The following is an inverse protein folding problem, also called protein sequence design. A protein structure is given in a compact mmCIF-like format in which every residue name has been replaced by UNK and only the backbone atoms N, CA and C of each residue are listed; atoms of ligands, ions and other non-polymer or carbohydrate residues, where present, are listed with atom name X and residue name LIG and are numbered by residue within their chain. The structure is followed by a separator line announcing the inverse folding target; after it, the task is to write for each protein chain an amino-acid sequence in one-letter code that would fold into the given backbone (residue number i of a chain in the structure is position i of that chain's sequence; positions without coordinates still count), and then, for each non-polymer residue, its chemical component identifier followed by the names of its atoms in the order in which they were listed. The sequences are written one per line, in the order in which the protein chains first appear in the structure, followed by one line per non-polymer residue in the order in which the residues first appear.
data_IF_860359011979
#
_entry.id   IF_860359011979
#
_cell.length_a   1.000
_cell.length_b   1.000
_cell.length_c   1.000
_cell.angle_alpha   90.00
_cell.angle_beta   90.00
_cell.angle_gamma   90.00
#
_symmetry.space_group_name_H-M   'P 1'
#
loop_
_entity.id
_entity.type
_entity.pdbx_description
1 polymer ?
#
# COMPACT_ATOMS: atom_id res chain seq x y z
N UNK A 1 31.28 17.72 -3.01
CA UNK A 1 30.51 16.86 -3.19
C UNK A 1 30.25 15.96 -1.87
N UNK A 2 31.30 15.90 -0.98
CA UNK A 2 30.77 16.04 0.55
C UNK A 2 29.87 16.78 1.02
N UNK A 3 29.74 17.95 0.73
CA UNK A 3 29.16 18.46 1.69
C UNK A 3 27.51 18.30 0.74
N UNK A 4 27.43 18.01 -0.39
CA UNK A 4 26.11 17.60 -1.08
C UNK A 4 25.34 16.45 -0.59
N UNK A 5 26.79 14.94 -0.48
CA UNK A 5 26.05 13.71 0.20
C UNK A 5 25.92 14.12 1.84
N UNK A 6 26.18 14.93 2.85
CA UNK A 6 25.71 15.13 3.97
C UNK A 6 24.23 15.81 4.28
N UNK A 7 24.08 16.60 3.38
CA UNK A 7 23.17 17.29 3.21
C UNK A 7 21.83 16.01 2.83
N UNK A 8 22.25 15.03 1.71
CA UNK A 8 21.59 14.00 1.06
C UNK A 8 20.93 12.92 2.29
N UNK A 9 22.05 12.81 3.08
CA UNK A 9 21.81 11.82 4.42
C UNK A 9 21.42 12.58 5.44
N UNK A 10 21.55 13.75 5.55
CA UNK A 10 20.56 14.40 6.79
C UNK A 10 19.14 14.48 6.70
N UNK A 11 18.73 14.61 5.20
CA UNK A 11 17.81 14.66 4.64
C UNK A 11 16.84 12.89 4.71
N UNK A 12 17.62 12.09 3.74
CA UNK A 12 17.24 10.88 3.64
C UNK A 12 17.24 9.93 5.39
N UNK A 13 17.61 10.44 6.02
CA UNK A 13 17.51 10.11 7.41
C UNK A 13 16.43 10.69 8.19
N UNK A 14 16.12 11.81 7.81
CA UNK A 14 14.76 12.14 8.05
C UNK A 14 13.64 11.94 7.86
N UNK A 15 13.50 11.42 6.35
CA UNK A 15 12.33 10.75 5.74
C UNK A 15 11.80 9.25 6.33
N UNK A 16 13.38 9.13 6.51
CA UNK A 16 13.51 7.34 7.13
C UNK A 16 13.32 7.52 8.69
N UNK A 17 12.77 8.18 9.14
CA UNK A 17 12.96 8.65 10.48
C UNK A 17 14.00 8.59 11.52
N UNK A 18 15.40 7.92 10.77
CA UNK A 18 16.97 8.21 11.36
C UNK A 18 17.33 9.59 12.29
N UNK A 19 17.40 9.82 13.37
CA UNK A 19 18.12 10.39 14.04
C UNK A 19 19.09 11.19 13.49
N UNK A 20 19.14 12.20 12.59
CA UNK A 20 20.38 12.76 12.24
C UNK A 20 20.50 13.94 13.63
N UNK A 21 22.32 14.39 13.79
CA UNK A 21 22.65 16.07 14.33
C UNK A 21 21.96 16.61 13.58
N UNK A 22 20.80 17.29 14.20
CA UNK A 22 19.94 18.50 13.76
C UNK A 22 20.75 19.65 12.99
N UNK A 23 22.30 19.65 13.41
CA UNK A 23 22.92 21.10 13.49
C UNK A 23 23.13 21.45 11.65
N UNK A 24 22.82 20.37 11.01
CA UNK A 24 23.29 20.98 9.28
C UNK A 24 21.90 21.59 8.64
N UNK A 25 20.69 21.13 9.02
CA UNK A 25 18.94 22.13 8.67
C UNK A 25 19.44 22.71 9.26
N UNK A 26 19.58 23.41 9.93
CA UNK A 26 18.90 24.75 10.97
C UNK A 26 19.43 25.92 10.43
N UNK A 27 18.66 26.72 10.22
CA UNK A 27 18.62 28.15 9.97
C UNK A 27 18.27 28.40 8.23
N UNK A 28 18.47 26.90 7.64
CA UNK A 28 17.92 27.06 6.05
C UNK A 28 16.25 27.42 6.00
N UNK A 29 15.85 28.26 4.81
CA UNK A 29 14.66 27.67 4.37
C UNK A 29 14.10 26.66 3.75
N UNK A 30 12.52 26.39 4.13
CA UNK A 30 12.09 24.85 3.50
C UNK A 30 11.99 24.88 2.06
N UNK A 31 12.12 25.79 1.17
CA UNK A 31 12.79 25.88 0.04
C UNK A 31 13.97 25.12 -0.87
N UNK A 32 14.86 25.91 0.32
CA UNK A 32 16.29 25.63 -0.06
C UNK A 32 16.78 23.87 0.79
N UNK A 33 15.66 23.89 1.75
CA UNK A 33 16.04 22.36 2.26
C UNK A 33 15.88 21.42 0.75
N UNK A 34 14.31 21.78 0.54
CA UNK A 34 14.06 20.64 -0.37
C UNK A 34 14.67 20.61 -2.03
N UNK A 35 15.50 21.61 -1.99
CA UNK A 35 16.07 21.67 -3.16
C UNK A 35 17.73 21.12 -3.29
N UNK A 36 18.15 21.47 -1.77
CA UNK A 36 19.38 20.46 -1.18
C UNK A 36 19.09 19.05 -1.21
N UNK A 37 18.38 18.62 -1.19
CA UNK A 37 17.68 17.28 -0.70
C UNK A 37 17.28 16.66 -1.93
N UNK A 38 16.47 17.29 -3.08
CA UNK A 38 16.48 16.32 -4.41
C UNK A 38 17.96 16.54 -5.14
N UNK A 39 19.25 17.27 -4.58
CA UNK A 39 20.09 17.28 -4.78
C UNK A 39 21.60 16.29 -4.28
N UNK A 40 21.11 16.03 -3.20
CA UNK A 40 21.71 15.26 -2.11
C UNK A 40 21.45 14.21 -3.41
N UNK A 41 20.04 13.36 -3.07
CA UNK A 41 19.56 12.24 -3.44
C UNK A 41 20.07 11.99 -4.82
N UNK A 42 19.57 13.00 -5.87
CA UNK A 42 20.09 12.98 -6.76
C UNK A 42 21.97 12.20 -7.27
N UNK A 43 22.76 13.24 -6.51
CA UNK A 43 24.20 13.10 -6.49
C UNK A 43 24.54 11.23 -5.39
N UNK A 44 23.34 10.73 -4.82
CA UNK A 44 23.40 9.14 -4.33
C UNK A 44 23.41 8.32 -5.74
N UNK A 45 22.67 8.95 -6.32
CA UNK A 45 21.58 7.75 -7.75
C UNK A 45 22.84 8.05 -8.38
N UNK A 46 23.79 9.20 -9.16
CA UNK A 46 24.30 9.45 -10.28
C UNK A 46 26.09 9.24 -9.53
N UNK A 47 26.56 9.05 -8.17
CA UNK A 47 27.77 8.40 -7.92
C UNK A 47 27.59 7.56 -7.75
N UNK A 48 26.45 6.23 -7.75
CA UNK A 48 26.60 5.04 -7.36
C UNK A 48 26.57 4.48 -9.32
N UNK A 49 26.25 5.20 -9.62
CA UNK A 49 26.03 5.03 -11.75
C UNK A 49 27.46 5.38 -12.36
N UNK A 50 28.43 5.78 -10.95
CA UNK A 50 29.30 6.42 -12.43
C UNK A 50 30.01 5.02 -11.64
N UNK A 51 29.93 4.03 -10.46
CA UNK A 51 30.84 3.10 -10.33
C UNK A 51 29.92 1.68 -10.82
N UNK A 52 28.37 1.13 -10.85
CA UNK A 52 28.00 0.49 -11.65
C UNK A 52 26.47 1.02 -11.98
N UNK A 53 25.85 -0.27 -13.02
CA UNK A 53 24.36 0.02 -12.95
C UNK A 53 23.87 0.62 -12.44
N UNK A 54 22.73 1.54 -12.47
CA UNK A 54 21.37 1.52 -11.32
C UNK A 54 20.26 1.12 -11.91
N UNK A 55 19.16 0.57 -11.78
CA UNK A 55 18.17 0.18 -11.66
C UNK A 55 17.04 0.67 -10.38
N UNK A 56 16.04 1.58 -10.76
CA UNK A 56 15.32 2.13 -9.99
C UNK A 56 13.99 1.63 -10.38
N UNK A 57 13.37 0.32 -9.58
CA UNK A 57 11.72 0.26 -9.88
C UNK A 57 11.08 0.63 -8.67
N UNK A 58 9.92 1.31 -9.16
CA UNK A 58 8.80 2.05 -8.99
C UNK A 58 7.50 1.96 -9.26
N UNK A 59 6.50 0.47 -8.03
CA UNK A 59 5.37 0.23 -8.28
C UNK A 59 4.06 1.33 -7.79
N UNK A 60 3.58 0.67 -8.65
CA UNK A 60 2.38 1.52 -8.56
C UNK A 60 1.99 3.26 -8.04
N UNK A 61 2.91 3.98 -9.24
CA UNK A 61 3.39 5.06 -8.94
C UNK A 61 1.82 6.20 -8.96
N UNK A 62 0.92 6.04 -9.55
CA UNK A 62 -0.37 6.18 -10.00
C UNK A 62 -0.89 6.40 -8.93
N UNK A 63 -0.64 6.26 -7.81
CA UNK A 63 -0.64 6.75 -6.30
C UNK A 63 0.61 7.37 -5.84
N UNK A 64 1.54 8.11 -6.06
CA UNK A 64 2.64 8.58 -6.03
C UNK A 64 2.18 10.08 -5.42
N UNK A 65 2.48 10.61 -4.18
CA UNK A 65 2.48 11.88 -3.71
C UNK A 65 3.63 12.70 -4.82
N UNK A 66 2.63 13.99 -4.56
CA UNK A 66 3.17 14.73 -5.29
C UNK A 66 4.95 15.45 -4.88
N UNK A 67 5.34 15.03 -4.01
CA UNK A 67 6.76 15.78 -4.04
C UNK A 67 8.01 14.51 -4.54
N UNK A 68 7.34 13.32 -4.20
CA UNK A 68 8.07 11.90 -4.73
C UNK A 68 7.99 12.35 -6.15
N UNK A 69 6.59 12.57 -7.05
CA UNK A 69 6.49 13.09 -8.42
C UNK A 69 7.57 13.70 -8.73
N UNK A 70 7.97 15.09 -8.38
CA UNK A 70 8.55 16.15 -8.55
C UNK A 70 9.90 15.44 -8.32
N UNK A 71 10.65 14.99 -7.44
CA UNK A 71 11.66 14.08 -7.38
C UNK A 71 12.00 13.49 -8.52
N UNK A 72 10.97 12.61 -8.81
CA UNK A 72 11.40 11.44 -10.12
C UNK A 72 11.46 12.43 -11.29
N UNK A 73 10.76 13.37 -11.00
CA UNK A 73 10.95 14.31 -13.06
C UNK A 73 12.10 14.81 -13.14
N UNK A 74 13.25 15.40 -11.26
CA UNK A 74 14.42 15.88 -11.38
C UNK A 74 14.83 15.05 -11.59
N UNK A 75 15.33 13.23 -10.73
CA UNK A 75 16.13 12.68 -11.46
C UNK A 75 15.77 11.69 -12.83
N UNK A 76 14.98 11.91 -13.40
CA UNK A 76 14.42 11.54 -15.07
C UNK A 76 15.55 12.04 -15.74
N UNK A 77 15.65 13.31 -15.48
CA UNK A 77 16.50 14.42 -16.00
C UNK A 77 18.20 14.04 -16.16
N UNK A 78 18.82 12.90 -15.62
CA UNK A 78 19.88 13.06 -15.15
C UNK A 78 20.17 10.90 -15.93
N UNK A 79 18.69 10.55 -16.36
CA UNK A 79 18.83 8.88 -17.12
C UNK A 79 20.26 9.07 -18.48
N UNK A 80 19.89 10.48 -19.00
CA UNK A 80 20.50 10.66 -20.23
C UNK A 80 22.00 10.44 -19.82
N UNK A 81 22.57 10.63 -19.30
CA UNK A 81 23.71 11.04 -19.23
C UNK A 81 24.55 10.25 -18.39
N UNK A 82 23.55 9.17 -17.26
CA UNK A 82 24.35 8.49 -16.23
C UNK A 82 23.83 6.68 -16.76
N UNK A 83 24.64 5.79 -15.71
CA UNK A 83 24.22 4.57 -16.08
C UNK A 83 22.92 4.56 -14.99
N UNK A 84 21.57 4.75 -15.09
CA UNK A 84 20.78 4.81 -14.17
C UNK A 84 19.44 4.49 -15.64
N UNK A 85 18.52 3.65 -15.05
CA UNK A 85 17.65 3.31 -15.26
C UNK A 85 16.24 3.17 -14.60
N UNK A 86 14.94 4.07 -14.94
CA UNK A 86 14.20 4.32 -14.11
C UNK A 86 12.73 3.19 -14.91
N UNK A 87 12.32 2.42 -13.84
CA UNK A 87 11.26 1.28 -14.10
C UNK A 87 10.13 1.80 -13.94
N UNK A 88 9.10 2.35 -14.25
CA UNK A 88 7.81 2.87 -13.55
C UNK A 88 6.68 2.19 -13.68
N UNK A 89 6.14 1.82 -12.74
CA UNK A 89 4.73 0.98 -13.32
C UNK A 89 3.22 1.38 -13.02
N UNK A 90 2.83 1.55 -13.55
CA UNK A 90 1.70 2.72 -13.50
C UNK A 90 0.22 1.80 -14.55
N UNK A 91 -0.99 2.45 -14.00
CA UNK A 91 -2.20 1.85 -14.31
C UNK A 91 -2.19 3.37 -15.62
N UNK A 92 -2.92 2.94 -16.99
CA UNK A 92 -3.08 3.28 -18.19
C UNK A 92 -3.61 5.34 -18.19
N UNK A 93 -4.33 5.44 -17.18
CA UNK A 93 -4.71 6.63 -16.78
C UNK A 93 -3.70 8.05 -16.15
N UNK A 94 -2.71 6.82 -15.84
CA UNK A 94 -1.45 7.87 -15.07
C UNK A 94 -0.78 8.72 -16.08
N UNK A 95 -0.45 9.98 -16.19
CA UNK A 95 0.11 11.09 -17.18
C UNK A 95 1.18 11.36 -16.51
N UNK A 96 2.02 10.38 -16.86
CA UNK A 96 3.55 10.22 -16.93
C UNK A 96 4.03 11.98 -17.05
N UNK A 97 4.91 12.97 -16.52
CA UNK A 97 5.06 13.86 -16.36
C UNK A 97 6.62 13.89 -16.90
N UNK A 98 7.35 12.85 -17.19
CA UNK A 98 8.43 12.86 -17.81
C UNK A 98 8.74 12.18 -19.41
N UNK A 99 7.25 12.23 -19.95
CA UNK A 99 6.71 11.41 -21.30
C UNK A 99 7.43 12.00 -22.40
N UNK A 100 8.25 13.14 -21.86
CA UNK A 100 7.97 13.53 -23.13
C UNK A 100 10.03 13.58 -23.11
N UNK A 101 10.97 12.94 -22.38
CA UNK A 101 11.83 12.98 -22.47
C UNK A 101 12.38 12.10 -23.63
N UNK A 102 13.64 12.18 -23.95
CA UNK A 102 14.03 10.94 -25.58
C UNK A 102 14.46 9.75 -25.13
N UNK A 103 14.53 9.44 -23.85
CA UNK A 103 15.48 8.47 -22.49
C UNK A 103 13.99 7.51 -22.21
N UNK A 104 12.57 8.05 -22.65
CA UNK A 104 11.28 7.70 -22.03
C UNK A 104 11.08 6.65 -23.06
N UNK A 105 10.61 5.56 -22.68
CA UNK A 105 10.13 4.04 -23.20
C UNK A 105 8.90 4.04 -22.63
N UNK A 106 7.68 3.95 -23.16
CA UNK A 106 6.32 2.99 -22.68
C UNK A 106 6.14 2.13 -23.42
N UNK A 107 5.84 0.45 -22.23
CA UNK A 107 5.74 -0.68 -22.76
C UNK A 107 4.38 -1.08 -22.11
N UNK A 108 3.26 -0.88 -23.08
CA UNK A 108 1.62 -1.40 -22.89
C UNK A 108 1.84 -2.42 -22.66
N UNK A 109 1.58 -3.01 -21.39
CA UNK A 109 0.98 -4.37 -20.77
C UNK A 109 -0.39 -4.59 -21.42
N UNK A 110 -0.32 -5.65 -22.12
CA UNK A 110 -1.67 -5.78 -22.76
C UNK A 110 -2.12 -7.06 -21.75
N UNK A 111 -3.41 -7.69 -22.33
CA UNK A 111 -4.33 -8.37 -21.32
C UNK A 111 -3.35 -9.87 -22.27
N UNK A 112 -3.60 -10.80 -21.40
CA UNK A 112 -2.87 -12.20 -22.02
C UNK A 112 -3.39 -12.67 -23.13
N UNK A 113 -3.33 -13.00 -24.27
CA UNK A 113 -3.56 -13.38 -25.57
C UNK A 113 -4.32 -14.99 -25.03
N UNK A 114 -5.39 -15.49 -25.99
CA UNK A 114 -5.68 -16.75 -25.85
C UNK A 114 -4.52 -18.08 -25.54
N UNK A 115 -3.24 -17.47 -26.05
CA UNK A 115 -2.15 -18.92 -26.20
C UNK A 115 -1.39 -18.62 -24.70
N UNK A 116 -1.21 -17.38 -24.39
CA UNK A 116 -0.41 -16.87 -22.83
C UNK A 116 -1.56 -17.20 -22.17
N UNK A 117 -2.56 -17.55 -21.84
CA UNK A 117 -3.42 -17.49 -21.07
C UNK A 117 -3.72 -19.33 -20.79
N UNK A 118 -3.68 -20.13 -22.34
CA UNK A 118 -4.03 -21.26 -21.86
C UNK A 118 -2.50 -22.15 -21.15
N UNK A 119 -1.27 -21.11 -21.32
CA UNK A 119 -0.02 -21.46 -20.61
C UNK A 119 0.07 -20.95 -19.49
N UNK A 120 -1.04 -19.97 -18.89
CA UNK A 120 -0.67 -19.48 -17.41
C UNK A 120 -1.91 -20.42 -16.89
N UNK A 121 -2.81 -21.04 -17.64
CA UNK A 121 -3.53 -22.03 -17.10
C UNK A 121 -2.88 -23.31 -16.55
N UNK A 122 -2.04 -24.14 -17.85
CA UNK A 122 -1.37 -25.09 -17.39
C UNK A 122 -0.21 -24.79 -15.93
N UNK A 123 -0.01 -23.35 -16.15
CA UNK A 123 1.11 -23.83 -14.90
C UNK A 123 0.34 -23.95 -13.63
N UNK A 124 -0.68 -22.49 -13.40
CA UNK A 124 -1.30 -22.50 -12.04
C UNK A 124 -2.01 -24.10 -11.96
N UNK A 125 -2.50 -25.03 -13.05
CA UNK A 125 -2.91 -26.12 -12.36
C UNK A 125 -1.91 -27.05 -12.45
N UNK A 126 -0.97 -26.92 -12.71
CA UNK A 126 0.57 -27.97 -12.91
C UNK A 126 0.28 -29.12 -13.93
N UNK A 127 -0.31 -29.18 -15.08
CA UNK A 127 -1.16 -30.03 -16.07
C UNK A 127 -1.10 -29.72 -17.10
N UNK A 128 -1.12 -31.16 -18.05
CA UNK A 128 -0.62 -30.60 -19.64
C UNK A 128 -2.04 -30.47 -19.91
N UNK A 129 -2.80 -31.45 -19.57
CA UNK A 129 -4.26 -31.81 -20.01
C UNK A 129 -5.66 -31.37 -18.90
N UNK A 130 -5.52 -30.45 -20.12
CA UNK A 130 -6.85 -29.31 -19.65
C UNK A 130 -8.33 -29.77 -20.80
N UNK A 131 -9.00 -29.59 -20.09
CA UNK A 131 -10.42 -30.21 -20.90
C UNK A 131 -10.89 -28.66 -21.26
N UNK A 132 -11.80 -28.66 -23.13
CA UNK A 132 -11.47 -27.64 -23.55
C UNK A 132 -12.95 -26.47 -22.57
N UNK A 133 -13.82 -27.38 -22.47
CA UNK A 133 -14.48 -26.92 -21.77
C UNK A 133 -14.01 -25.87 -20.38
N UNK A 134 -12.89 -25.92 -19.25
CA UNK A 134 -12.17 -25.13 -18.52
C UNK A 134 -11.71 -24.51 -19.02
N UNK A 135 -10.84 -25.01 -20.36
CA UNK A 135 -10.00 -23.57 -21.40
C UNK A 135 -10.95 -22.54 -21.57
N UNK A 136 -12.39 -22.61 -22.07
CA UNK A 136 -13.17 -21.42 -22.57
C UNK A 136 -14.00 -21.20 -21.24
N UNK A 137 -14.14 -21.40 -20.67
CA UNK A 137 -14.65 -20.83 -19.23
C UNK A 137 -13.78 -19.40 -18.96
N UNK A 138 -12.47 -20.31 -18.39
CA UNK A 138 -11.64 -19.55 -17.60
C UNK A 138 -11.38 -17.98 -18.74
N UNK A 139 -10.73 -18.17 -19.94
CA UNK A 139 -10.66 -17.58 -20.65
C UNK A 139 -11.72 -16.32 -21.03
N UNK A 140 -13.02 -16.78 -21.47
CA UNK A 140 -14.47 -15.57 -21.38
C UNK A 140 -14.20 -15.30 -20.27
N UNK A 141 -14.10 -15.80 -18.98
CA UNK A 141 -14.28 -14.68 -17.88
C UNK A 141 -13.60 -13.85 -17.37
N UNK A 142 -11.77 -14.41 -17.28
CA UNK A 142 -10.84 -13.46 -17.18
C UNK A 142 -10.11 -12.67 -18.48
N UNK A 143 -10.80 -12.93 -19.05
CA UNK A 143 -10.80 -11.99 -20.31
C UNK A 143 -8.91 -11.86 -20.26
N UNK A 144 -8.19 -12.45 -20.04
CA UNK A 144 -6.50 -12.24 -20.25
C UNK A 144 -6.38 -11.37 -18.73
N UNK A 145 -6.99 -11.36 -17.72
CA UNK A 145 -6.24 -10.81 -16.94
C UNK A 145 -5.91 -12.06 -16.09
N UNK A 146 -4.34 -11.89 -15.82
CA UNK A 146 -3.52 -13.09 -15.15
C UNK A 146 -4.14 -13.48 -13.48
N UNK A 147 -4.68 -12.14 -12.63
CA UNK A 147 -4.89 -12.69 -11.84
C UNK A 147 -6.53 -13.06 -11.42
N UNK A 148 -7.27 -12.96 -12.26
CA UNK A 148 -8.76 -12.92 -12.74
C UNK A 148 -8.62 -14.80 -12.88
N UNK A 149 -7.54 -15.18 -13.98
CA UNK A 149 -7.47 -16.64 -14.20
C UNK A 149 -6.83 -17.39 -13.04
N UNK A 150 -6.03 -17.01 -12.20
CA UNK A 150 -5.89 -17.79 -11.06
C UNK A 150 -6.64 -17.83 -10.18
N UNK A 151 -7.02 -16.57 -9.60
CA UNK A 151 -8.47 -16.70 -8.20
C UNK A 151 -9.33 -17.10 -9.27
N UNK A 152 -9.66 -17.80 -10.49
CA UNK A 152 -10.99 -18.15 -10.97
C UNK A 152 -10.50 -20.05 -11.17
N UNK A 153 -9.68 -20.25 -11.40
CA UNK A 153 -8.80 -21.65 -11.35
C UNK A 153 -8.74 -22.02 -10.08
N UNK A 154 -8.11 -20.94 -8.70
CA UNK A 154 -8.58 -21.59 -6.90
C UNK A 154 -9.67 -21.86 -7.16
N UNK A 155 -10.34 -20.86 -6.97
CA UNK A 155 -11.81 -20.96 -6.83
C UNK A 155 -12.59 -22.53 -7.31
N UNK A 156 -12.79 -22.80 -8.29
CA UNK A 156 -13.25 -23.54 -8.97
C UNK A 156 -12.90 -24.73 -8.81
N UNK A 157 -11.16 -24.94 -7.91
CA UNK A 157 -11.12 -26.50 -7.06
C UNK A 157 -11.49 -26.20 -6.00
N UNK A 158 -11.54 -24.97 -5.31
CA UNK A 158 -11.85 -24.67 -3.57
C UNK A 158 -13.31 -25.35 -3.85
N UNK A 159 -14.69 -24.50 -4.71
CA UNK A 159 -15.81 -25.08 -4.80
C UNK A 159 -15.67 -26.61 -5.05
N UNK A 160 -14.93 -27.31 -5.40
CA UNK A 160 -14.97 -28.94 -6.03
C UNK A 160 -15.90 -28.34 -7.49
N UNK A 161 -16.54 -27.40 -8.37
CA UNK A 161 -17.00 -26.85 -9.47
C UNK A 161 -15.76 -28.08 -10.42
N UNK A 162 -14.51 -27.89 -10.28
CA UNK A 162 -13.45 -28.23 -11.17
C UNK A 162 -12.88 -29.48 -10.04
N UNK A 163 -12.30 -30.64 -11.22
CA UNK A 163 -11.45 -31.31 -10.33
C UNK A 163 -10.34 -31.75 -11.47
N UNK A 164 -9.22 -31.92 -10.40
CA UNK A 164 -7.75 -32.50 -10.95
C UNK A 164 -7.88 -34.29 -10.84
N UNK A 165 -7.68 -34.82 -12.15
CA UNK A 165 -7.87 -36.45 -12.33
C UNK A 165 -7.08 -36.67 -12.28
N UNK A 166 -5.46 -36.93 -11.53
CA UNK A 166 -4.55 -37.32 -12.36
C UNK A 166 -3.31 -36.42 -13.26
N UNK A 167 -3.42 -36.28 -14.50
CA UNK A 167 -2.63 -35.27 -15.36
C UNK A 167 -3.92 -34.60 -15.87
N UNK A 168 -4.93 -34.77 -15.88
CA UNK A 168 -6.14 -34.27 -16.27
C UNK A 168 -6.75 -33.28 -15.74
N UNK A 169 -7.82 -32.33 -15.67
CA UNK A 169 -8.86 -31.32 -15.17
C UNK A 169 -9.79 -30.96 -15.90
N UNK A 170 -11.39 -31.15 -15.28
CA UNK A 170 -12.24 -30.97 -15.75
C UNK A 170 -13.69 -30.79 -15.31
N UNK A 171 -14.50 -29.91 -15.52
CA UNK A 171 -15.54 -29.75 -15.07
C UNK A 171 -16.61 -30.68 -14.32
N UNK A 172 -16.94 -30.34 -13.25
CA UNK A 172 -17.62 -31.38 -12.58
C UNK A 172 -19.22 -31.01 -13.42
N UNK A 173 -19.67 -31.64 -13.85
CA UNK A 173 -21.18 -31.31 -14.67
C UNK A 173 -22.42 -31.61 -13.40
N UNK A 174 -22.85 -30.31 -13.92
CA UNK A 174 -23.98 -29.94 -13.87
C UNK A 174 -24.70 -28.92 -14.32
N UNK A 175 -25.72 -28.68 -15.08
CA UNK A 175 -26.35 -27.88 -16.09
C UNK A 175 -26.59 -26.43 -15.02
N UNK A 176 -26.69 -25.49 -15.92
CA UNK A 176 -26.63 -24.10 -15.64
C UNK A 176 -26.06 -23.68 -14.22
N UNK A 177 -24.83 -22.77 -13.73
CA UNK A 177 -24.09 -21.88 -14.13
C UNK A 177 -24.53 -20.22 -13.26
N UNK A 178 -25.39 -20.49 -12.36
CA UNK A 178 -25.62 -19.33 -11.32
C UNK A 178 -24.06 -19.15 -10.27
N UNK A 179 -23.59 -20.24 -10.11
CA UNK A 179 -22.30 -20.10 -9.41
C UNK A 179 -20.81 -19.64 -9.52
N UNK A 180 -20.71 -19.50 -10.95
CA UNK A 180 -19.66 -19.03 -11.31
C UNK A 180 -19.27 -17.72 -11.25
N UNK A 181 -18.68 -16.88 -10.41
CA UNK A 181 -18.81 -15.83 -10.02
C UNK A 181 -18.14 -14.93 -11.69
N UNK A 182 -18.58 -13.70 -11.61
CA UNK A 182 -18.60 -12.98 -12.60
C UNK A 182 -17.80 -11.41 -12.45
N UNK A 183 -17.26 -11.16 -11.58
CA UNK A 183 -15.79 -10.30 -11.48
C UNK A 183 -14.99 -11.07 -10.39
N UNK A 184 -13.84 -11.07 -10.62
CA UNK A 184 -12.76 -11.03 -9.56
C UNK A 184 -13.22 -10.39 -8.18
N UNK A 185 -13.72 -9.58 -7.63
CA UNK A 185 -14.24 -9.56 -6.20
C UNK A 185 -15.03 -10.58 -5.88
N UNK A 186 -15.98 -11.02 -7.02
CA UNK A 186 -17.14 -12.20 -6.56
C UNK A 186 -16.29 -13.63 -6.31
N UNK A 187 -15.24 -13.57 -7.23
CA UNK A 187 -13.81 -14.82 -6.85
C UNK A 187 -13.64 -14.53 -5.49
N UNK A 188 -13.28 -13.58 -5.25
CA UNK A 188 -12.04 -13.09 -3.90
C UNK A 188 -13.27 -13.79 -2.93
N UNK A 189 -14.61 -12.96 -2.55
CA UNK A 189 -15.72 -13.22 -1.67
C UNK A 189 -16.04 -14.40 -1.39
N UNK A 190 -16.49 -15.24 -2.41
CA UNK A 190 -16.50 -16.66 -2.56
C UNK A 190 -15.72 -17.54 -1.79
N UNK A 191 -14.18 -17.29 -1.95
CA UNK A 191 -12.76 -17.93 -1.46
C UNK A 191 -12.90 -17.04 0.22
N UNK A 192 -12.96 -15.82 0.69
CA UNK A 192 -13.28 -15.29 1.20
C UNK A 192 -14.78 -16.24 3.01
N UNK A 193 -15.98 -16.29 1.85
CA UNK A 193 -17.40 -16.99 2.81
C UNK A 193 -17.02 -18.17 2.53
N UNK A 194 -15.67 -19.16 1.93
CA UNK A 194 -15.81 -20.78 2.62
C UNK A 194 -14.68 -20.83 3.51
N UNK A 195 -13.93 -19.56 3.63
CA UNK A 195 -12.91 -19.84 5.15
C UNK A 195 -13.52 -20.78 6.78
N UNK A 196 -13.23 -20.79 7.44
CA UNK A 196 -14.01 -20.86 8.86
C UNK A 196 -14.16 -19.82 9.31
N UNK A 197 -15.14 -19.50 10.43
CA UNK A 197 -15.62 -18.17 10.49
C UNK A 197 -13.69 -17.39 11.79
N UNK A 198 -12.93 -18.04 12.38
CA UNK A 198 -11.74 -17.75 13.45
C UNK A 198 -10.92 -17.21 11.97
N UNK A 199 -10.84 -17.98 10.98
CA UNK A 199 -9.82 -17.59 9.71
C UNK A 199 -10.50 -15.97 8.92
N UNK A 200 -11.84 -16.36 8.88
CA UNK A 200 -12.19 -15.30 8.20
C UNK A 200 -12.23 -13.72 8.79
N UNK A 201 -12.29 -13.93 10.20
CA UNK A 201 -12.19 -13.38 11.07
C UNK A 201 -10.74 -12.45 11.37
N UNK A 202 -9.57 -13.57 11.25
CA UNK A 202 -8.06 -13.23 11.41
C UNK A 202 -7.78 -12.06 10.04
N UNK A 203 -8.23 -12.66 8.77
CA UNK A 203 -8.11 -12.02 7.57
C UNK A 203 -8.61 -10.42 7.75
N UNK A 204 -9.58 -10.80 8.03
CA UNK A 204 -10.91 -8.68 8.28
C UNK A 204 -10.14 -8.17 9.45
N UNK A 205 -9.34 -8.57 10.51
CA UNK A 205 -8.44 -7.89 11.60
C UNK A 205 -7.03 -7.40 10.38
N UNK A 206 -6.39 -8.15 9.65
CA UNK A 206 -5.83 -7.62 8.98
C UNK A 206 -5.96 -7.11 7.64
N UNK A 207 -6.93 -6.91 7.27
CA UNK A 207 -7.47 -6.25 5.93
C UNK A 207 -7.81 -4.58 6.64
N UNK A 208 -7.87 -4.27 7.98
CA UNK A 208 -7.99 -2.89 8.46
C UNK A 208 -6.22 -2.32 8.74
N UNK A 209 -5.63 -3.19 8.90
CA UNK A 209 -3.87 -2.92 9.36
C UNK A 209 -3.43 -2.12 8.25
N UNK A 210 -3.89 -2.82 7.39
CA UNK A 210 -3.13 -2.80 5.89
C UNK A 210 -2.62 -4.01 4.77
N UNK A 211 -2.33 -3.41 3.89
CA UNK A 211 -1.60 -4.84 2.97
C UNK A 211 -0.75 -5.33 3.17
N UNK A 212 -0.01 -5.16 4.26
CA UNK A 212 1.44 -5.37 5.06
C UNK A 212 1.28 -5.37 6.28
N UNK A 213 1.24 -6.32 7.51
CA UNK A 213 0.40 -5.93 8.67
C UNK A 213 1.77 -6.82 9.36
N UNK A 214 2.17 -6.33 10.81
CA UNK A 214 3.22 -6.92 11.75
C UNK A 214 2.39 -7.69 12.69
N UNK A 215 3.01 -9.65 12.97
CA UNK A 215 2.19 -10.55 14.00
C UNK A 215 1.60 -9.61 15.01
N UNK A 216 2.34 -8.54 15.49
CA UNK A 216 2.02 -7.78 16.81
C UNK A 216 0.96 -6.90 17.18
N UNK A 217 0.67 -6.02 15.95
CA UNK A 217 -0.35 -5.53 16.21
C UNK A 217 -1.85 -6.60 15.86
N UNK A 218 -1.73 -7.18 14.99
CA UNK A 218 -2.76 -8.30 14.69
C UNK A 218 -3.31 -9.00 16.26
N UNK A 219 -1.99 -9.19 17.12
CA UNK A 219 -2.16 -9.95 17.92
C UNK A 219 -2.88 -9.02 19.10
N UNK A 220 -2.50 -7.79 19.23
CA UNK A 220 -2.98 -6.90 20.26
C UNK A 220 -4.34 -6.89 20.35
N UNK A 221 -4.97 -6.65 19.23
CA UNK A 221 -6.20 -6.47 18.44
C UNK A 221 -7.23 -7.59 18.91
N UNK A 222 -6.88 -8.53 18.68
CA UNK A 222 -7.25 -10.47 18.25
C UNK A 222 -8.03 -10.82 19.74
N UNK A 223 -9.12 -11.04 20.07
CA UNK A 223 -9.29 -11.79 20.66
C UNK A 223 -8.22 -12.78 21.86
N UNK A 224 -8.15 -12.73 23.01
CA UNK A 224 -7.45 -13.67 23.62
C UNK A 224 -7.56 -15.36 23.44
N UNK A 225 -9.13 -15.34 23.03
CA UNK A 225 -9.03 -16.60 23.09
C UNK A 225 -8.66 -16.99 21.53
N UNK A 226 -9.18 -16.34 20.59
CA UNK A 226 -8.34 -15.82 19.15
C UNK A 226 -7.50 -17.23 18.89
N UNK A 227 -7.28 -17.91 18.36
CA UNK A 227 -6.03 -19.05 18.37
C UNK A 227 -5.26 -18.14 16.75
N UNK A 228 -4.79 -17.54 16.44
CA UNK A 228 -3.93 -16.62 15.42
C UNK A 228 -3.04 -17.68 14.52
N UNK A 229 -2.03 -18.29 15.27
CA UNK A 229 -1.13 -19.40 14.39
C UNK A 229 -2.19 -20.33 13.44
N UNK A 230 -2.84 -21.07 13.95
CA UNK A 230 -3.33 -21.87 12.90
C UNK A 230 -4.34 -20.97 12.04
N UNK A 231 -5.14 -19.72 12.19
CA UNK A 231 -5.46 -19.29 11.28
C UNK A 231 -4.59 -18.42 10.34
N UNK A 232 -3.22 -17.96 10.32
CA UNK A 232 -2.24 -17.67 9.44
C UNK A 232 -1.93 -18.68 8.75
N UNK A 233 -1.31 -19.84 9.23
CA UNK A 233 -1.17 -20.72 8.79
C UNK A 233 -2.33 -21.48 7.41
N UNK A 234 -3.36 -21.78 7.82
CA UNK A 234 -4.84 -21.74 6.66
C UNK A 234 -4.90 -20.42 5.85
N UNK A 235 -4.59 -19.40 6.20
CA UNK A 235 -4.49 -18.28 5.36
C UNK A 235 -3.42 -18.31 4.30
N UNK A 236 -2.25 -18.71 4.74
CA UNK A 236 -0.90 -18.85 3.95
C UNK A 236 -1.41 -20.19 2.90
N UNK A 237 -1.49 -21.42 3.60
CA UNK A 237 -1.96 -22.40 2.74
C UNK A 237 -3.02 -21.88 1.71
N UNK A 238 -4.06 -21.06 1.76
CA UNK A 238 -5.18 -20.87 1.09
C UNK A 238 -4.80 -19.31 -0.25
N UNK A 239 -3.09 -19.38 -0.08
CA UNK A 239 -2.47 -18.53 -0.36
C UNK A 239 -3.38 -16.61 -0.73
N UNK A 240 -3.75 -16.23 0.42
CA UNK A 240 -4.44 -14.86 0.60
C UNK A 240 -3.51 -14.36 1.23
N UNK A 241 -2.32 -14.48 1.45
CA UNK A 241 -1.34 -14.36 2.66
C UNK A 241 -0.49 -14.98 2.57
N UNK A 242 1.10 -13.94 2.32
CA UNK A 242 2.60 -14.48 2.44
C UNK A 242 3.18 -13.97 3.71
N UNK A 243 3.95 -14.88 4.17
CA UNK A 243 4.97 -14.36 5.51
C UNK A 243 5.99 -13.35 4.47
N UNK A 244 6.39 -12.46 4.63
CA UNK A 244 7.61 -11.36 3.63
C UNK A 244 8.70 -11.19 4.64
N UNK A 245 8.77 -10.57 5.85
CA UNK A 245 9.81 -10.87 7.06
C UNK A 245 9.45 -11.64 8.20
N UNK A 246 10.95 -12.09 8.51
CA UNK A 246 10.98 -12.88 9.97
C UNK A 246 11.10 -11.70 10.76
N UNK A 247 12.37 -11.01 10.80
CA UNK A 247 13.16 -10.24 11.72
C UNK A 247 13.17 -9.04 11.03
N UNK A 248 13.22 -7.78 12.06
CA UNK A 248 13.27 -7.62 13.21
C UNK A 248 11.96 -8.36 14.08
N UNK A 249 11.14 -7.98 13.47
CA UNK A 249 9.18 -8.44 13.96
C UNK A 249 8.80 -9.39 12.62
N UNK A 250 7.72 -10.29 12.65
CA UNK A 250 7.26 -11.42 11.68
C UNK A 250 6.27 -10.60 11.34
N UNK A 251 6.22 -10.37 9.79
CA UNK A 251 5.11 -9.85 9.28
C UNK A 251 4.75 -10.26 8.24
N UNK A 252 3.56 -10.06 7.85
CA UNK A 252 2.85 -10.70 6.61
C UNK A 252 2.01 -9.83 5.76
N UNK A 253 1.83 -10.23 4.32
CA UNK A 253 1.22 -9.26 3.64
C UNK A 253 0.18 -10.36 3.04
N UNK A 254 -0.52 -9.20 2.41
CA UNK A 254 -1.58 -9.67 1.24
C UNK A 254 -0.84 -10.00 -0.26
N UNK A 255 -1.01 -11.95 -0.56
CA UNK A 255 -0.76 -11.88 -1.51
C UNK A 255 -1.24 -10.94 -2.74
N UNK A 256 -2.51 -10.56 -2.81
CA UNK A 256 -2.74 -9.21 -3.86
C UNK A 256 -3.75 -8.36 -3.51
N UNK A 257 -3.41 -6.97 -3.33
CA UNK A 257 -3.88 -5.87 -2.81
C UNK A 257 -5.45 -6.02 -2.91
N UNK A 258 -6.21 -6.29 -3.99
CA UNK A 258 -7.62 -6.04 -4.03
C UNK A 258 -8.08 -7.65 -3.13
N UNK A 259 -7.75 -8.38 -2.81
CA UNK A 259 -8.00 -9.33 -1.89
C UNK A 259 -7.99 -9.04 -0.38
N UNK A 260 -7.16 -7.93 0.16
CA UNK A 260 -7.48 -6.55 1.39
C UNK A 260 -8.33 -5.71 1.04
N UNK A 261 -9.04 -5.48 -0.25
CA UNK A 261 -9.75 -4.33 -0.67
C UNK A 261 -11.15 -5.21 -0.24
N UNK A 262 -11.30 -6.23 -1.00
CA UNK A 262 -12.40 -7.04 -0.92
C UNK A 262 -13.05 -7.31 0.57
N UNK A 263 -11.78 -7.45 1.35
CA UNK A 263 -11.65 -8.46 3.15
C UNK A 263 -11.95 -7.19 3.59
N UNK A 264 -11.47 -6.08 3.55
CA UNK A 264 -11.98 -4.79 4.09
C UNK A 264 -13.14 -4.21 3.97
N UNK A 265 -13.76 -4.03 2.60
CA UNK A 265 -14.74 -3.92 2.38
C UNK A 265 -16.61 -4.99 2.72
N UNK A 266 -15.65 -6.07 3.19
CA UNK A 266 -16.72 -7.15 3.83
C UNK A 266 -17.08 -6.24 5.18
N UNK A 267 -16.80 -5.80 5.67
CA UNK A 267 -16.54 -5.24 7.13
C UNK A 267 -17.89 -4.13 7.27
N UNK A 268 -18.20 -4.40 8.21
CA UNK A 268 -19.38 -3.27 8.47
C UNK A 268 -18.97 -1.76 8.73
N UNK A 269 -19.20 -0.91 8.40
CA UNK A 269 -18.67 -0.04 8.59
C UNK A 269 -18.21 0.61 10.05
N UNK A 270 -19.69 0.06 10.97
CA UNK A 270 -19.46 0.12 12.23
C UNK A 270 -18.37 -0.37 13.16
N UNK A 271 -17.74 -1.66 12.73
CA UNK A 271 -17.46 -2.37 13.03
C UNK A 271 -15.96 -1.99 12.82
N UNK A 272 -15.62 -1.38 11.54
CA UNK A 272 -14.46 -1.18 10.76
C UNK A 272 -14.00 0.43 11.63
N UNK A 273 -15.03 1.27 11.79
CA UNK A 273 -14.62 2.26 12.87
C UNK A 273 -13.69 1.77 14.21
N UNK A 274 -14.83 0.54 14.58
CA UNK A 274 -13.92 0.35 15.94
C UNK A 274 -12.61 -0.37 16.08
N UNK A 275 -12.59 -1.03 14.81
CA UNK A 275 -11.14 -1.77 14.60
C UNK A 275 -10.59 -0.83 14.22
N UNK A 276 -10.07 0.25 13.67
CA UNK A 276 -9.48 1.23 13.05
C UNK A 276 -8.91 1.55 14.75
N UNK A 277 -10.25 2.27 15.44
CA UNK A 277 -9.40 2.84 16.90
C UNK A 277 -8.57 1.86 17.75
N UNK A 278 -8.96 0.67 17.91
CA UNK A 278 -8.09 -0.21 18.27
C UNK A 278 -6.69 -0.61 17.94
N UNK A 279 -6.47 -0.33 16.48
CA UNK A 279 -5.17 -0.60 16.07
C UNK A 279 -4.78 0.30 16.74
N UNK A 280 -5.07 1.87 15.74
CA UNK A 280 -4.15 2.82 16.38
C UNK A 280 -3.69 3.03 17.85
N UNK A 281 -4.86 2.42 18.58
CA UNK A 281 -4.08 2.75 20.27
C UNK A 281 -3.05 1.30 20.13
N UNK A 282 -3.00 -0.08 19.52
CA UNK A 282 -1.91 -1.03 19.62
C UNK A 282 -0.99 -0.52 18.81
N UNK A 283 -1.32 0.29 17.72
CA UNK A 283 0.71 1.37 17.63
C UNK A 283 1.05 1.96 18.50
N UNK A 284 -0.01 2.90 18.92
CA UNK A 284 0.95 3.47 20.00
C UNK A 284 1.59 3.20 21.00
N UNK A 285 0.81 1.95 21.79
CA UNK A 285 1.20 1.26 22.93
C UNK A 285 2.61 0.35 22.42
N UNK A 286 2.62 -0.07 21.05
CA UNK A 286 3.97 -1.17 20.55
C UNK A 286 4.73 -0.56 20.63
N UNK A 287 4.61 0.81 19.80
CA UNK A 287 5.24 1.65 19.03
C UNK A 287 5.49 2.89 19.75
N UNK A 288 5.52 2.88 20.91
CA UNK A 288 5.92 4.47 21.55
C UNK A 288 7.32 4.97 21.90
N UNK A 289 8.12 3.91 21.63
CA UNK A 289 9.32 4.65 21.74
C UNK A 289 10.03 5.19 20.25
N UNK A 290 9.19 4.84 19.61
CA UNK A 290 9.61 5.50 18.05
C UNK A 290 7.82 6.04 17.41
N UNK A 291 7.48 6.48 18.30
CA UNK A 291 5.60 7.11 18.19
C UNK A 291 5.72 7.93 16.79
N UNK A 292 7.03 9.08 16.41
CA UNK A 292 6.98 9.93 15.51
C UNK A 292 6.77 9.43 14.42
N UNK A 293 7.68 8.57 14.21
CA UNK A 293 7.75 7.37 12.43
C UNK A 293 6.12 6.95 11.86
N UNK A 294 5.15 6.69 13.08
CA UNK A 294 3.99 6.52 12.60
C UNK A 294 2.80 7.65 12.99
N UNK A 295 3.28 8.71 12.70
CA UNK A 295 2.11 9.79 13.32
C UNK A 295 1.25 9.83 11.53
N UNK A 296 1.58 9.49 10.46
CA UNK A 296 0.69 9.29 9.32
C UNK A 296 -0.41 8.53 9.49
N UNK A 297 0.83 6.72 9.84
CA UNK A 297 -0.40 5.91 10.23
C UNK A 297 -1.33 5.83 11.29
N UNK A 298 -1.00 6.48 12.01
CA UNK A 298 -2.28 7.20 13.47
C UNK A 298 -3.17 7.51 13.03
N UNK A 299 -2.48 8.82 12.46
CA UNK A 299 -3.80 9.71 11.98
C UNK A 299 -4.69 9.39 10.94
N UNK A 300 -4.18 8.78 10.05
CA UNK A 300 -4.97 7.59 8.97
C UNK A 300 -5.99 6.70 9.84
N UNK A 301 -5.50 5.89 11.06
CA UNK A 301 -6.69 4.76 11.42
C UNK A 301 -7.64 5.80 12.71
N UNK A 302 -6.94 6.47 13.27
CA UNK A 302 -8.00 7.76 14.25
C UNK A 302 -8.85 8.26 13.02
N UNK A 303 -8.54 9.15 11.78
CA UNK A 303 -9.66 9.73 11.37
C UNK A 303 -10.59 9.01 10.73
N UNK A 304 -10.33 7.49 10.78
CA UNK A 304 -11.04 6.45 9.91
C UNK A 304 -11.92 5.43 11.55
N UNK A 305 -11.82 6.04 12.78
CA UNK A 305 -11.94 5.34 13.93
C UNK A 305 -13.13 6.15 14.57
N UNK A 306 -13.17 5.68 15.91
CA UNK A 306 -14.06 6.69 16.63
C UNK A 306 -13.91 7.30 17.59
N UNK A 307 -12.55 7.59 17.72
CA UNK A 307 -11.69 9.21 18.43
C UNK A 307 -11.55 10.14 17.54
N UNK A 308 -12.59 11.09 17.53
CA UNK A 308 -11.75 12.48 17.19
C UNK A 308 -11.30 13.45 17.58
N UNK A 309 -10.83 12.84 18.70
CA UNK A 309 -9.72 13.65 19.81
C UNK A 309 -8.32 13.03 19.32
N UNK A 310 -8.23 12.06 19.00
CA UNK A 310 -7.15 11.34 18.85
C UNK A 310 -6.62 11.49 17.27
N UNK A 311 -7.71 11.54 16.46
CA UNK A 311 -7.57 12.00 14.96
C UNK A 311 -6.92 13.37 15.04
N UNK A 312 -7.29 14.71 15.80
CA UNK A 312 -7.24 15.54 15.56
C UNK A 312 -5.95 15.81 15.99
N UNK A 313 -5.45 15.20 16.93
CA UNK A 313 -3.70 15.39 17.82
C UNK A 313 -2.87 14.86 16.85
N UNK A 314 -3.56 13.63 15.73
CA UNK A 314 -2.60 12.88 15.30
C UNK A 314 -2.09 13.36 13.69
N UNK A 315 -3.63 13.89 13.28
CA UNK A 315 -3.59 14.83 12.03
C UNK A 315 -2.45 16.16 12.44
N UNK A 316 -2.46 16.82 13.69
CA UNK A 316 -1.59 17.98 13.79
C UNK A 316 0.20 17.86 13.89
N UNK A 317 -0.34 16.79 14.84
CA UNK A 317 1.48 16.04 14.23
C UNK A 317 2.02 15.68 12.85
N UNK A 318 1.30 14.65 12.08
CA UNK A 318 1.82 14.61 10.77
C UNK A 318 2.14 15.60 10.07
N UNK A 319 0.73 16.57 10.17
CA UNK A 319 1.38 17.93 9.32
C UNK A 319 2.16 18.68 10.15
N UNK A 320 2.92 18.42 11.12
CA UNK A 320 4.08 18.77 11.56
C UNK A 320 5.33 18.68 11.28
N UNK A 321 5.59 17.07 11.49
CA UNK A 321 6.17 16.29 10.37
C UNK A 321 6.16 16.20 8.99
N UNK A 322 5.22 16.76 8.20
CA UNK A 322 5.76 16.73 6.66
C UNK A 322 6.16 17.99 6.66
N UNK A 323 5.88 19.22 7.73
CA UNK A 323 6.70 20.35 7.65
C UNK A 323 7.96 20.29 7.92
N UNK A 324 8.28 19.65 8.78
CA UNK A 324 9.79 19.60 8.80
C UNK A 324 10.37 18.57 7.96
N UNK A 325 10.30 17.76 7.03
CA UNK A 325 10.51 17.22 5.85
C UNK A 325 10.31 18.48 4.34
N UNK A 326 9.52 19.29 5.01
CA UNK A 326 9.49 20.16 3.62
C UNK A 326 8.66 19.61 2.67
N UNK A 327 7.38 19.12 3.04
CA UNK A 327 6.51 18.96 2.33
C UNK A 327 4.93 19.08 2.63
N UNK A 328 4.91 20.50 2.34
CA UNK A 328 3.99 21.43 2.27
C UNK A 328 2.74 21.26 2.00
N UNK A 329 2.61 20.80 0.55
CA UNK A 329 1.11 20.29 0.06
C UNK A 329 0.98 19.40 1.57
N UNK A 330 1.54 18.19 1.33
CA UNK A 330 0.92 17.04 2.67
C UNK A 330 0.81 17.90 3.80
N UNK A 331 1.46 18.37 4.24
CA UNK A 331 1.32 19.47 5.38
C UNK A 331 -0.07 20.04 5.74
N UNK A 332 -0.46 20.61 4.13
CA UNK A 332 -1.75 21.26 3.85
C UNK A 332 -3.01 20.25 3.94
N UNK A 333 -2.75 18.94 3.50
CA UNK A 333 -3.92 18.24 3.58
C UNK A 333 -4.12 17.86 5.01
N UNK A 334 -2.83 17.05 5.89
CA UNK A 334 -3.50 16.60 7.44
C UNK A 334 -3.97 18.11 8.10
N UNK A 335 -3.41 19.32 8.11
CA UNK A 335 -4.31 20.48 8.98
C UNK A 335 -5.41 20.74 8.16
N UNK A 336 -5.72 20.62 6.98
CA UNK A 336 -7.32 20.83 6.21
C UNK A 336 -8.32 19.85 6.83
N UNK A 337 -7.71 18.53 7.07
CA UNK A 337 -8.34 17.75 7.47
C UNK A 337 -8.68 17.31 8.98
N UNK A 338 -7.86 17.95 9.39
CA UNK A 338 -7.97 18.24 11.09
C UNK A 338 -8.93 19.51 11.44
N UNK A 339 -9.17 20.29 10.50
CA UNK A 339 -10.06 21.67 10.64
C UNK A 339 -11.62 21.22 10.12
N UNK A 340 -11.52 19.93 9.26
CA UNK A 340 -13.02 18.88 8.97
C UNK A 340 -13.07 18.45 10.14
N UNK A 341 -12.68 17.57 11.39
CA UNK A 341 -12.96 17.53 12.41
C UNK A 341 -13.16 18.12 13.55
N UNK A 342 -12.56 19.42 13.80
CA UNK A 342 -12.57 19.58 14.75
C UNK A 342 -14.19 20.21 15.10
N UNK A 343 -15.30 20.72 14.40
CA UNK A 343 -16.40 21.08 14.46
C UNK A 343 -17.35 20.13 15.24
N UNK A 344 -16.65 18.25 15.53
CA UNK A 344 -17.54 17.57 16.39
C UNK A 344 -16.81 18.20 18.11
N UNK A 345 -15.52 18.62 17.72
CA UNK A 345 -14.88 18.67 19.39
C UNK A 345 -14.55 20.21 20.07
N UNK A 346 -15.51 20.67 19.37
CA UNK A 346 -15.81 22.65 19.37
C UNK A 346 -16.16 23.07 21.21
N UNK A 347 -16.35 21.90 22.23
CA UNK A 347 -16.63 21.81 23.41
C UNK A 347 -15.92 22.03 24.00
N UNK A 348 -14.58 22.32 23.45
CA UNK A 348 -13.26 22.85 24.63
C UNK A 348 -12.45 23.49 23.91
N UNK A 349 -11.97 24.89 24.78
CA UNK A 349 -11.27 26.28 24.78
C UNK A 349 -9.97 25.88 24.13
N UNK A 350 -9.70 25.06 24.55
CA UNK A 350 -8.00 24.28 23.66
C UNK A 350 -7.95 23.83 22.22
N UNK A 351 -9.28 23.03 22.10
CA UNK A 351 -8.77 22.89 20.85
C UNK A 351 -9.64 24.23 20.03
N UNK A 352 -10.25 24.99 20.42
CA UNK A 352 -10.91 26.68 19.44
C UNK A 352 -9.45 27.12 19.08
N UNK A 353 -8.13 27.13 20.28
CA UNK A 353 -6.78 28.23 20.13
C UNK A 353 -5.74 26.64 19.28
N UNK A 354 -6.10 25.73 19.03
CA UNK A 354 -5.57 24.97 18.20
C UNK A 354 -5.72 25.25 16.47
N UNK A 355 -7.44 25.16 16.50
CA UNK A 355 -8.02 25.58 15.33
C UNK A 355 -7.52 27.04 14.77
N UNK A 356 -7.40 27.69 15.67
CA UNK A 356 -7.44 29.00 15.16
C UNK A 356 -5.49 29.04 14.28
N UNK A 357 -4.59 28.61 15.51
CA UNK A 357 -3.09 28.47 15.29
C UNK A 357 -3.37 27.20 13.69
N UNK A 358 -4.05 26.60 13.56
CA UNK A 358 -4.05 25.54 12.18
C UNK A 358 -4.92 26.46 11.18
N UNK A 359 -5.77 27.92 11.25
CA UNK A 359 -6.10 28.46 9.91
C UNK A 359 -5.15 29.17 10.10
N UNK A 360 -4.45 29.78 10.61
CA UNK A 360 -3.23 31.28 10.23
C UNK A 360 -2.14 30.42 9.92
N UNK A 361 -1.58 29.05 10.23
CA UNK A 361 -0.51 28.58 9.61
C UNK A 361 -1.08 28.29 7.67
N UNK A 362 -2.63 27.51 7.79
CA UNK A 362 -2.49 27.35 6.38
C UNK A 362 -2.90 29.02 5.74
N UNK A 363 -3.09 29.53 5.94
CA UNK A 363 -2.83 31.16 5.11
C UNK A 363 -1.47 31.76 5.20
N UNK A 364 -0.30 31.27 6.09
CA UNK A 364 0.79 31.28 5.70
C UNK A 364 1.73 30.35 4.45
N UNK A 365 1.35 29.33 4.63
CA UNK A 365 1.31 28.43 3.43
C UNK A 365 0.87 28.29 2.38
N UNK A 366 -0.22 28.76 1.92
CA UNK A 366 -1.08 29.34 1.06
C UNK A 366 -0.29 30.72 -0.07
N UNK A 367 0.97 31.21 0.70
CA UNK A 367 1.79 32.41 0.55
C UNK A 367 3.03 31.50 -0.56
N UNK A 368 3.31 30.34 -0.15
CA UNK A 368 4.28 29.37 -0.80
C UNK A 368 3.45 28.74 -1.62
#
# INVERSE_FOLDING_TARGET
METKLEFAIAYLSSIISIRVKDDLLQGISLENRRRQSFDGLRATFVGEAQIKPVVVILEDIHWIDQTSEEFLVYLSSSVAENRIMILALHRPFYQCPWAMSSSYLRIPIRPLSHTEGEEMLHHVLGIREVASEVKDLIQRKAEGNPFFMEELILELLESGLMRKEGEACRLVDQAANPSVPATVQDVIMARIDRLEDSWKHTLQLASVIGREFIFSILEKIAEPAHKLGPALQALQQSELITETNFFPELEYMFKHALTQDVTYNSILFKQRRMLHGKIAAAIEEIKNDVLEEHFETLAYHYKNGDRPEKAFEFLIRAGEKAMELSSVEVAKGYFTEALEISPVLTTSESIRVQEQELRSRLKELASY
#
